data_IF_024388341611
#
_entry.id   IF_024388341611
#
_cell.length_a   1.000
_cell.length_b   1.000
_cell.length_c   1.000
_cell.angle_alpha   90.00
_cell.angle_beta   90.00
_cell.angle_gamma   90.00
#
_symmetry.space_group_name_H-M   'P 1'
#
loop_
_entity.id
_entity.type
_entity.pdbx_description
1 polymer ?
#
# COMPACT_ATOMS: atom_id res chain seq x y z
N UNK A 1 11.99 9.28 -10.64
CA UNK A 1 10.86 9.98 -9.99
C UNK A 1 10.00 10.23 -11.63
N UNK A 2 9.91 11.54 -11.46
CA UNK A 2 8.91 11.79 -12.75
C UNK A 2 10.24 12.37 -14.10
N UNK A 3 11.39 12.62 -13.58
CA UNK A 3 12.70 12.51 -14.53
C UNK A 3 12.67 10.96 -15.48
N UNK A 4 12.44 10.07 -14.51
CA UNK A 4 12.53 9.02 -15.38
C UNK A 4 11.14 8.47 -16.47
N UNK A 5 9.96 9.32 -16.48
CA UNK A 5 8.87 9.61 -17.36
C UNK A 5 9.42 10.32 -18.66
N UNK A 6 8.95 9.62 -19.80
CA UNK A 6 9.26 10.64 -21.21
C UNK A 6 8.00 10.63 -21.60
N UNK A 7 7.84 11.79 -22.02
CA UNK A 7 5.98 12.36 -22.55
C UNK A 7 6.61 13.21 -23.65
N UNK A 8 5.74 12.97 -25.01
CA UNK A 8 5.36 13.77 -26.19
C UNK A 8 4.54 15.12 -26.13
N UNK A 9 4.98 15.53 -26.90
CA UNK A 9 4.18 17.41 -26.76
C UNK A 9 3.13 17.33 -26.55
N UNK A 10 2.08 16.04 -26.38
CA UNK A 10 0.56 16.34 -26.20
C UNK A 10 0.36 15.82 -24.38
N UNK A 11 1.53 15.44 -24.02
CA UNK A 11 1.91 15.03 -22.62
C UNK A 11 1.00 13.61 -22.41
N UNK A 12 1.30 12.93 -23.30
CA UNK A 12 0.94 11.34 -23.37
C UNK A 12 2.44 11.23 -22.87
N UNK A 13 1.85 9.60 -21.84
CA UNK A 13 3.57 8.80 -20.95
C UNK A 13 3.90 8.23 -22.55
N UNK A 14 4.79 8.29 -22.95
CA UNK A 14 5.66 7.23 -23.99
C UNK A 14 6.44 6.50 -24.06
N UNK A 15 7.11 6.84 -22.56
CA UNK A 15 8.57 6.08 -22.15
C UNK A 15 8.48 5.78 -20.70
N UNK A 16 8.95 4.50 -20.12
CA UNK A 16 9.92 4.48 -18.90
C UNK A 16 11.12 4.23 -18.57
N UNK A 17 11.71 5.02 -18.44
CA UNK A 17 13.40 5.26 -18.24
C UNK A 17 13.74 4.22 -16.85
N UNK A 18 15.11 4.45 -17.10
CA UNK A 18 15.93 3.88 -15.51
C UNK A 18 15.70 3.12 -14.61
N UNK A 19 15.51 1.39 -15.61
CA UNK A 19 14.73 0.62 -15.12
C UNK A 19 15.64 -0.33 -14.12
N UNK A 20 17.00 0.54 -13.85
CA UNK A 20 18.36 -0.49 -12.77
C UNK A 20 17.39 -0.52 -11.42
N UNK A 21 16.72 -0.30 -10.85
CA UNK A 21 16.26 -0.33 -9.46
C UNK A 21 14.73 -0.86 -9.77
N UNK A 22 14.35 -1.39 -10.76
CA UNK A 22 13.26 -1.94 -10.86
C UNK A 22 13.54 -3.56 -9.99
N UNK A 23 12.06 -4.32 -10.14
CA UNK A 23 12.81 -5.23 -9.44
C UNK A 23 11.20 -6.68 -9.59
N UNK A 24 11.45 -7.64 -10.21
CA UNK A 24 10.16 -8.52 -9.94
C UNK A 24 10.28 -9.06 -8.07
N UNK A 25 8.91 -9.20 -8.24
CA UNK A 25 8.43 -9.77 -6.56
C UNK A 25 7.53 -10.73 -6.83
N UNK A 26 7.70 -11.46 -5.68
CA UNK A 26 6.02 -12.82 -5.83
C UNK A 26 5.16 -12.03 -5.85
N UNK A 27 4.18 -12.70 -6.60
CA UNK A 27 2.86 -11.61 -6.37
C UNK A 27 1.98 -11.04 -5.17
N UNK A 28 2.16 -11.91 -4.02
CA UNK A 28 1.73 -11.35 -2.59
C UNK A 28 2.16 -10.41 -2.27
N UNK A 29 3.32 -9.91 -3.14
CA UNK A 29 3.85 -8.65 -2.73
C UNK A 29 3.38 -7.10 -3.59
N UNK A 30 3.11 -7.46 -4.59
CA UNK A 30 2.21 -6.49 -5.36
C UNK A 30 0.93 -6.12 -4.99
N UNK A 31 1.12 -5.09 -3.88
CA UNK A 31 -0.11 -4.45 -3.20
C UNK A 31 -0.76 -3.65 -4.07
N UNK A 32 -1.77 -2.84 -4.03
CA UNK A 32 -2.50 -1.69 -4.08
C UNK A 32 -1.09 0.03 -3.54
N UNK A 33 -1.12 0.71 -4.50
CA UNK A 33 0.25 1.51 -3.53
C UNK A 33 -0.42 2.32 -2.66
N UNK A 34 0.18 2.21 -1.39
CA UNK A 34 0.12 2.39 0.06
C UNK A 34 -0.05 4.28 -0.08
N UNK A 35 0.59 5.13 -1.07
CA UNK A 35 -0.55 6.26 -1.13
C UNK A 35 -1.80 6.71 -2.09
N UNK A 36 -2.15 5.99 -2.11
CA UNK A 36 -3.25 6.25 -3.15
C UNK A 36 -4.59 6.76 -2.27
N UNK A 37 -4.67 7.31 -1.17
CA UNK A 37 -5.07 8.07 -0.37
C UNK A 37 -4.51 9.57 -0.48
N UNK A 38 -3.04 9.73 -1.01
CA UNK A 38 -2.66 10.81 -0.59
C UNK A 38 -1.84 11.05 0.44
N UNK A 39 -1.83 9.96 1.31
CA UNK A 39 -1.23 10.06 2.94
C UNK A 39 0.09 9.05 2.85
N UNK A 40 0.71 9.40 3.85
CA UNK A 40 1.51 8.53 4.30
C UNK A 40 0.71 7.20 4.27
N UNK A 41 2.01 6.11 4.78
CA UNK A 41 1.74 4.46 4.75
C UNK A 41 1.10 4.81 6.43
N UNK A 42 1.67 5.86 7.37
CA UNK A 42 1.06 5.54 8.53
C UNK A 42 -0.45 6.23 8.94
N UNK A 43 -1.23 6.89 7.85
CA UNK A 43 -2.69 6.81 7.48
C UNK A 43 -3.04 5.15 7.34
N UNK A 44 -2.05 4.83 6.60
CA UNK A 44 -2.96 3.38 6.77
C UNK A 44 -3.29 2.72 7.84
N UNK A 45 -2.61 2.43 8.83
CA UNK A 45 -2.70 2.25 10.29
C UNK A 45 -4.07 2.55 10.96
N UNK A 46 -4.09 3.85 10.67
CA UNK A 46 -6.03 4.36 10.98
C UNK A 46 -6.86 4.87 10.20
N UNK A 47 -6.72 4.85 9.21
CA UNK A 47 -7.53 4.61 7.88
C UNK A 47 -7.65 3.56 7.06
N UNK A 48 -7.84 2.90 7.20
CA UNK A 48 -7.60 0.93 6.59
C UNK A 48 -9.03 1.36 5.86
N UNK A 49 -10.29 1.50 6.55
CA UNK A 49 -11.62 1.93 5.32
C UNK A 49 -11.44 2.48 4.40
N UNK A 50 -10.74 3.76 4.63
CA UNK A 50 -10.84 5.14 3.33
C UNK A 50 -10.21 4.66 2.35
N UNK A 51 -8.90 3.56 2.87
CA UNK A 51 -7.77 3.01 1.63
C UNK A 51 -8.36 2.09 0.98
N UNK A 52 -9.30 0.97 1.90
CA UNK A 52 -9.80 -0.12 1.31
C UNK A 52 -11.17 0.52 0.14
N UNK A 53 -11.61 1.32 0.37
CA UNK A 53 -12.47 2.14 -0.61
C UNK A 53 -11.85 2.83 -2.02
N UNK A 54 -10.73 3.42 -1.63
CA UNK A 54 -9.89 3.61 -2.78
C UNK A 54 -9.67 2.49 -3.25
N UNK A 55 -9.20 1.57 -2.77
CA UNK A 55 -8.64 0.44 -3.76
C UNK A 55 -9.26 -0.11 -4.19
N UNK A 56 -10.70 -0.29 -4.11
CA UNK A 56 -12.00 -0.92 -4.85
C UNK A 56 -11.93 0.17 -5.75
N UNK A 57 -12.03 1.55 -5.72
CA UNK A 57 -12.04 2.18 -7.18
C UNK A 57 -10.74 2.45 -7.72
N UNK A 58 -10.11 2.25 -7.43
CA UNK A 58 -8.50 1.52 -8.48
C UNK A 58 -8.75 0.36 -8.97
N UNK A 59 -9.42 -0.82 -8.30
CA UNK A 59 -9.63 -1.79 -9.08
C UNK A 59 -10.56 -1.77 -9.77
N UNK A 60 -11.65 -1.24 -10.44
CA UNK A 60 -12.57 -0.72 -10.61
C UNK A 60 -11.90 -0.14 -12.44
N UNK A 61 -11.35 0.79 -12.04
CA UNK A 61 -10.06 1.50 -13.15
C UNK A 61 -9.36 0.75 -13.76
N UNK A 62 -8.90 -0.18 -13.18
CA UNK A 62 -7.73 -1.07 -13.78
C UNK A 62 -8.00 -2.64 -14.67
N UNK A 63 -9.08 -2.68 -13.90
CA UNK A 63 -10.06 -3.87 -14.61
C UNK A 63 -10.80 -3.16 -16.21
N UNK A 64 -11.15 -2.16 -16.34
CA UNK A 64 -11.77 -1.22 -17.15
C UNK A 64 -10.66 -1.20 -18.22
N UNK A 65 -9.51 -1.05 -17.90
CA UNK A 65 -8.22 -1.07 -18.56
C UNK A 65 -7.61 -2.14 -19.21
N UNK A 66 -7.79 -3.24 -18.80
CA UNK A 66 -7.10 -4.86 -18.84
C UNK A 66 -8.52 -5.25 -19.68
N UNK A 67 -9.86 -4.69 -19.75
CA UNK A 67 -10.68 -5.05 -20.55
C UNK A 67 -10.47 -4.29 -21.76
N UNK A 68 -10.16 -3.08 -22.70
CA UNK A 68 -10.12 -2.46 -23.04
C UNK A 68 -8.50 -2.74 -23.90
N UNK A 69 -7.72 -3.44 -23.26
CA UNK A 69 -6.58 -3.78 -23.42
C UNK A 69 -6.73 -5.84 -24.56
N UNK A 70 -8.01 -6.50 -23.74
CA UNK A 70 -8.48 -7.50 -24.28
C UNK A 70 -7.39 -8.73 -23.74
N UNK A 71 -6.93 -8.05 -22.38
CA UNK A 71 -6.45 -9.03 -21.50
C UNK A 71 -7.47 -10.03 -20.83
N UNK A 72 -7.52 -11.17 -21.22
CA UNK A 72 -8.70 -11.97 -20.75
C UNK A 72 -8.32 -13.48 -20.65
N UNK A 73 -7.10 -13.94 -20.50
CA UNK A 73 -6.58 -15.02 -20.13
C UNK A 73 -5.58 -15.95 -19.25
N UNK A 74 -5.57 -14.71 -18.21
CA UNK A 74 -4.58 -14.77 -17.00
C UNK A 74 -4.85 -14.24 -15.85
N UNK A 75 -4.71 -14.69 -14.54
CA UNK A 75 -5.04 -13.81 -13.43
C UNK A 75 -4.33 -12.35 -13.78
N UNK A 76 -5.63 -11.61 -13.40
CA UNK A 76 -5.94 -9.93 -13.63
C UNK A 76 -5.03 -9.26 -12.28
N UNK A 77 -4.68 -8.18 -12.91
CA UNK A 77 -3.87 -7.56 -11.26
C UNK A 77 -5.29 -6.75 -10.73
N UNK A 78 -6.37 -6.59 -11.16
CA UNK A 78 -7.67 -6.33 -10.59
C UNK A 78 -8.19 -7.01 -9.80
N UNK A 79 -8.25 -8.58 -10.37
CA UNK A 79 -8.82 -9.77 -9.52
C UNK A 79 -7.65 -9.83 -8.51
N UNK A 80 -6.11 -9.80 -8.34
CA UNK A 80 -5.34 -9.81 -7.49
C UNK A 80 -5.38 -8.84 -6.35
N UNK A 81 -5.68 -7.56 -6.34
CA UNK A 81 -6.50 -6.55 -5.31
C UNK A 81 -7.44 -6.56 -4.90
N UNK A 82 -8.27 -6.75 -5.69
CA UNK A 82 -9.91 -7.06 -5.34
C UNK A 82 -9.83 -8.14 -4.05
N UNK A 83 -9.45 -9.72 -4.20
CA UNK A 83 -8.85 -11.21 -3.41
C UNK A 83 -8.59 -10.14 -1.96
N UNK A 84 -7.92 -9.13 -1.68
CA UNK A 84 -7.13 -8.59 -0.64
C UNK A 84 -7.62 -7.26 -0.05
N UNK A 85 -8.35 -6.85 -1.12
CA UNK A 85 -8.53 -5.18 0.11
C UNK A 85 -8.89 -5.18 1.29
N UNK A 86 -9.89 -6.22 1.87
CA UNK A 86 -10.61 -5.91 3.05
C UNK A 86 -9.79 -6.01 4.22
N UNK A 87 -8.40 -6.96 4.16
CA UNK A 87 -7.47 -6.91 4.99
C UNK A 87 -6.69 -6.80 5.12
N UNK A 88 -6.50 -5.46 4.36
CA UNK A 88 -5.38 -4.31 4.58
C UNK A 88 -3.98 -4.96 4.07
N UNK A 89 -3.77 -5.82 3.25
CA UNK A 89 -2.85 -6.56 3.13
C UNK A 89 -1.44 -5.62 2.20
N UNK A 90 -2.08 -4.69 1.90
CA UNK A 90 -0.64 -3.60 1.87
C UNK A 90 -0.17 -3.16 3.28
N UNK A 91 -0.14 -3.07 4.22
CA UNK A 91 -0.07 -2.45 5.61
C UNK A 91 1.36 -3.68 6.07
N UNK A 92 0.64 -5.02 5.62
CA UNK A 92 1.37 -6.12 6.35
C UNK A 92 2.83 -6.13 4.91
N UNK A 93 2.28 -5.81 3.53
CA UNK A 93 3.48 -5.99 2.30
C UNK A 93 4.60 -4.60 2.60
N UNK A 94 4.07 -3.64 2.97
CA UNK A 94 4.56 -2.48 3.28
C UNK A 94 6.22 -2.24 4.54
N UNK A 95 5.47 -3.65 5.51
CA UNK A 95 6.18 -3.76 6.90
C UNK A 95 6.87 -4.58 6.61
N UNK A 96 6.76 -6.23 5.69
CA UNK A 96 7.89 -7.02 5.11
C UNK A 96 8.86 -6.28 3.94
N UNK A 97 8.40 -5.22 3.30
CA UNK A 97 9.60 -4.69 2.57
C UNK A 97 10.29 -3.48 2.82
N UNK A 98 9.89 -3.02 4.58
CA UNK A 98 10.33 -1.86 4.64
C UNK A 98 10.36 -1.78 6.46
N UNK A 99 11.16 -2.43 6.68
CA UNK A 99 11.41 -2.79 8.45
C UNK A 99 11.01 -1.74 9.71
N UNK A 100 10.85 -0.17 9.39
CA UNK A 100 10.82 1.00 9.78
C UNK A 100 9.34 0.86 10.26
N UNK A 101 8.14 -0.01 9.55
CA UNK A 101 6.66 0.21 9.75
C UNK A 101 6.12 -1.00 10.25
N UNK A 102 7.25 -1.74 10.49
CA UNK A 102 7.08 -3.68 11.65
C UNK A 102 6.26 -3.06 12.63
N UNK A 103 6.81 -1.84 13.22
CA UNK A 103 6.04 -1.37 14.84
C UNK A 103 4.34 -0.99 14.43
N UNK A 104 4.68 -0.23 13.66
CA UNK A 104 3.50 0.43 13.07
C UNK A 104 2.23 -0.53 12.80
N UNK A 105 2.68 -1.55 11.32
CA UNK A 105 2.01 -2.19 11.37
C UNK A 105 1.49 -3.17 12.24
N UNK A 106 2.31 -3.91 13.33
CA UNK A 106 2.20 -4.71 13.94
C UNK A 106 0.53 -4.63 15.22
N UNK A 107 1.06 -3.32 16.31
CA UNK A 107 0.12 -2.54 16.81
C UNK A 107 -1.21 -1.83 16.39
N UNK A 108 -0.96 -1.11 14.69
CA UNK A 108 -2.38 -1.17 14.51
C UNK A 108 -3.24 -1.87 13.94
N UNK A 109 -2.49 -3.08 13.40
CA UNK A 109 -2.91 -4.27 12.45
C UNK A 109 -3.12 -5.48 12.80
N UNK A 110 -1.95 -6.04 13.21
CA UNK A 110 -1.56 -7.39 13.63
C UNK A 110 -1.98 -7.76 14.74
N UNK A 111 -2.33 -6.83 15.96
CA UNK A 111 -2.27 -7.14 17.45
C UNK A 111 -4.04 -7.31 17.46
N UNK A 112 -4.31 -6.23 17.16
CA UNK A 112 -5.65 -6.15 16.92
C UNK A 112 -6.47 -7.20 16.12
N UNK A 113 -6.05 -7.49 14.91
CA UNK A 113 -6.93 -8.54 13.96
C UNK A 113 -6.49 -10.06 13.97
N UNK A 114 -5.16 -10.29 14.49
CA UNK A 114 -5.10 -11.79 15.14
C UNK A 114 -4.84 -12.05 16.58
N UNK A 115 -4.90 -11.36 17.41
CA UNK A 115 -4.94 -11.60 19.01
C UNK A 115 -6.24 -10.57 19.44
N UNK A 116 -6.81 -9.76 19.30
CA UNK A 116 -7.95 -9.33 19.61
C UNK A 116 -7.99 -8.37 20.52
N UNK A 117 -6.22 -7.67 20.62
CA UNK A 117 -6.41 -6.41 21.35
C UNK A 117 -6.74 -4.53 20.83
N UNK A 118 -7.94 -4.20 21.25
CA UNK A 118 -8.06 -3.23 20.60
C UNK A 118 -6.93 -2.13 20.11
N UNK A 119 -7.03 -1.33 19.41
CA UNK A 119 -6.04 -0.40 18.67
C UNK A 119 -5.66 0.48 20.29
N UNK A 120 -4.42 0.94 20.31
CA UNK A 120 -3.81 1.63 21.15
C UNK A 120 -4.94 3.08 21.24
N UNK A 121 -5.19 3.36 22.17
CA UNK A 121 -5.83 4.97 22.52
C UNK A 121 -4.74 5.78 22.33
N UNK A 122 -4.99 7.26 22.06
CA UNK A 122 -4.00 8.40 21.15
C UNK A 122 -3.06 8.33 22.75
N UNK A 123 -3.56 8.43 24.14
CA UNK A 123 -2.71 8.16 25.13
C UNK A 123 -1.64 7.38 25.32
N UNK A 124 -1.86 6.38 25.03
CA UNK A 124 -1.37 5.30 24.62
C UNK A 124 0.19 5.33 23.14
N UNK A 125 -0.25 5.72 22.51
CA UNK A 125 0.70 6.39 21.21
C UNK A 125 1.67 6.99 21.76
N UNK A 126 1.33 7.89 22.32
CA UNK A 126 1.72 9.31 23.06
C UNK A 126 3.28 8.95 24.00
N UNK A 127 2.21 8.35 24.61
CA UNK A 127 3.16 7.45 25.74
C UNK A 127 4.39 6.35 25.45
N UNK A 128 4.20 5.93 24.47
CA UNK A 128 5.34 5.14 23.66
C UNK A 128 5.95 5.75 23.01
N UNK A 129 5.42 6.94 22.50
CA UNK A 129 6.86 8.05 21.48
C UNK A 129 7.35 8.16 22.54
N UNK A 130 7.04 8.96 23.68
CA UNK A 130 7.71 9.26 24.61
C UNK A 130 8.75 8.05 25.21
N UNK A 131 8.66 7.31 25.38
CA UNK A 131 9.72 6.35 25.87
C UNK A 131 10.08 5.66 25.18
N UNK A 132 10.16 5.91 23.61
CA UNK A 132 10.73 5.14 22.86
C UNK A 132 12.21 6.40 22.20
N UNK A 133 11.54 7.61 22.36
CA UNK A 133 12.12 9.09 22.36
C UNK A 133 13.51 8.93 23.55
N UNK A 134 13.22 8.37 24.77
CA UNK A 134 14.35 8.59 25.20
C UNK A 134 15.07 7.30 25.23
N UNK A 135 14.69 6.74 24.50
CA UNK A 135 15.49 5.24 24.00
C UNK A 135 16.63 5.60 23.46
N UNK A 136 16.47 6.58 22.56
CA UNK A 136 17.11 6.72 21.49
C UNK A 136 18.13 8.25 21.62
N UNK A 137 18.01 8.73 22.74
CA UNK A 137 18.81 9.77 22.96
C UNK A 137 20.08 9.31 23.94
#
# INVERSE_FOLDING_TARGET
GIQNLLWDDDLNLVAVLDWEWSSVMPLQFLVPPPWLNGDSINFLCHGRILYNRQVSVLCDIVRDQEKSLGLGCSTLLSDEWERRKDWCHTLVVCALLRPEYVFDAYWSFISYTLVGFPPRTTQQIKKYDEITSRQLA
#
